data_IF_440653630114
#
_entry.id   IF_440653630114
#
_cell.length_a   1.000
_cell.length_b   1.000
_cell.length_c   1.000
_cell.angle_alpha   90.00
_cell.angle_beta   90.00
_cell.angle_gamma   90.00
#
_symmetry.space_group_name_H-M   'P 1'
#
loop_
_entity.id
_entity.type
_entity.pdbx_description
1 polymer ?
#
# COMPACT_ATOMS: atom_id res chain seq x y z
N UNK A 1 0.30 39.08 24.86
CA UNK A 1 1.50 39.22 25.14
C UNK A 1 2.39 37.48 25.61
N UNK A 2 3.77 37.27 24.91
CA UNK A 2 4.26 36.17 24.94
C UNK A 2 4.75 35.77 23.79
N UNK A 3 5.25 35.79 22.95
CA UNK A 3 5.97 35.18 22.29
C UNK A 3 7.51 35.04 22.44
N UNK A 4 8.16 33.65 21.74
CA UNK A 4 9.38 33.18 21.66
C UNK A 4 10.20 32.41 22.54
N UNK A 5 10.27 31.91 22.47
CA UNK A 5 11.91 30.83 22.98
C UNK A 5 12.15 29.53 22.75
N UNK A 6 12.56 29.06 21.45
CA UNK A 6 12.71 28.10 20.88
C UNK A 6 14.08 28.43 20.04
N UNK A 7 14.85 29.73 20.24
CA UNK A 7 16.12 30.23 19.88
C UNK A 7 17.26 30.31 20.06
N UNK A 8 17.39 29.79 21.03
CA UNK A 8 18.45 29.92 21.74
C UNK A 8 19.18 28.48 22.41
N UNK A 9 18.91 27.43 21.84
CA UNK A 9 19.67 26.40 22.11
C UNK A 9 20.43 25.52 21.20
N UNK A 10 20.86 26.25 20.22
CA UNK A 10 21.52 26.20 19.09
C UNK A 10 22.63 27.00 18.51
N UNK A 11 23.18 28.04 19.59
CA UNK A 11 23.96 29.00 19.60
C UNK A 11 25.25 28.50 20.19
N UNK A 12 24.90 27.90 21.77
CA UNK A 12 25.84 27.59 22.78
C UNK A 12 26.39 26.64 22.26
N UNK A 13 25.83 25.57 21.50
CA UNK A 13 26.65 24.42 21.51
C UNK A 13 27.62 24.10 20.11
N UNK A 14 27.33 25.24 19.34
CA UNK A 14 28.48 25.60 17.97
C UNK A 14 29.17 26.35 18.43
N UNK A 15 29.34 27.12 20.29
CA UNK A 15 30.45 28.13 19.82
C UNK A 15 31.32 27.27 20.88
N UNK A 16 30.81 26.28 21.65
CA UNK A 16 31.52 25.36 22.45
C UNK A 16 32.84 24.15 21.85
N UNK A 17 31.76 23.72 20.82
CA UNK A 17 32.87 22.81 20.18
C UNK A 17 33.67 23.71 19.42
N UNK A 18 33.76 24.42 18.66
CA UNK A 18 34.55 25.76 17.74
C UNK A 18 35.69 25.59 18.49
N UNK A 19 35.41 26.43 19.88
CA UNK A 19 36.36 26.08 20.56
C UNK A 19 37.48 25.92 21.27
N UNK A 20 37.05 24.87 21.97
CA UNK A 20 38.04 23.53 22.08
C UNK A 20 38.95 22.72 20.96
N UNK A 21 37.74 22.58 19.86
CA UNK A 21 39.01 22.37 18.70
C UNK A 21 39.82 22.85 18.21
N UNK A 22 39.77 24.17 18.41
CA UNK A 22 40.91 25.32 17.75
C UNK A 22 41.87 25.40 18.12
N UNK A 23 41.79 25.88 20.02
CA UNK A 23 43.19 25.62 20.61
C UNK A 23 43.54 24.38 20.79
N UNK A 24 43.42 23.22 20.76
CA UNK A 24 44.15 21.93 20.69
C UNK A 24 44.83 21.77 19.18
N UNK A 25 44.41 22.60 18.32
CA UNK A 25 45.67 22.51 17.06
C UNK A 25 46.79 23.33 17.10
N UNK A 26 46.46 24.59 17.64
CA UNK A 26 47.35 25.95 17.75
C UNK A 26 48.64 25.03 18.47
N UNK A 27 48.38 23.97 19.35
CA UNK A 27 49.29 23.18 20.19
C UNK A 27 50.42 22.54 19.56
N UNK A 28 49.50 22.17 18.02
CA UNK A 28 50.35 20.86 17.15
C UNK A 28 51.12 22.11 15.90
N UNK A 29 51.42 23.77 16.19
CA UNK A 29 51.53 24.32 15.02
C UNK A 29 51.38 24.61 13.53
N UNK A 30 50.19 24.03 13.25
CA UNK A 30 49.32 24.03 12.65
C UNK A 30 49.34 26.01 12.21
N UNK A 31 49.10 26.37 11.22
CA UNK A 31 49.15 28.10 10.77
C UNK A 31 47.57 27.77 10.53
N UNK A 32 47.10 29.35 10.42
CA UNK A 32 46.00 29.66 9.97
C UNK A 32 45.31 29.12 8.77
N UNK A 33 45.82 29.26 7.79
CA UNK A 33 45.70 28.42 6.66
C UNK A 33 45.37 27.06 6.69
N UNK A 34 46.27 26.30 7.52
CA UNK A 34 45.84 25.02 7.41
C UNK A 34 45.00 24.30 8.41
N UNK A 35 44.56 25.31 9.25
CA UNK A 35 42.84 25.07 9.88
C UNK A 35 42.07 25.24 9.32
N UNK A 36 41.86 26.56 8.61
CA UNK A 36 41.00 26.85 7.45
C UNK A 36 40.78 25.60 6.38
N UNK A 37 41.61 24.90 6.00
CA UNK A 37 42.11 23.96 4.90
C UNK A 37 41.10 22.42 5.37
N UNK A 38 41.68 22.32 6.62
CA UNK A 38 41.34 21.18 7.38
C UNK A 38 39.67 20.74 7.82
N UNK A 39 39.28 22.32 8.17
CA UNK A 39 38.18 22.30 8.67
C UNK A 39 36.99 22.65 7.23
N UNK A 40 37.80 22.95 6.19
CA UNK A 40 36.80 23.04 5.16
C UNK A 40 36.94 21.36 4.84
N UNK A 41 37.88 20.47 4.32
CA UNK A 41 37.68 19.16 4.42
C UNK A 41 37.29 18.70 4.91
N UNK A 42 36.56 18.85 6.43
CA UNK A 42 35.91 17.59 7.16
C UNK A 42 34.56 18.70 7.15
N UNK A 43 33.97 19.63 6.43
CA UNK A 43 32.93 19.98 5.98
C UNK A 43 32.59 19.42 5.03
N UNK A 44 33.42 19.48 3.83
CA UNK A 44 33.18 18.66 2.77
C UNK A 44 32.82 17.22 2.54
N UNK A 45 33.55 16.66 3.82
CA UNK A 45 33.61 14.96 3.94
C UNK A 45 32.29 15.19 4.62
N UNK A 46 31.85 15.61 5.40
CA UNK A 46 30.58 15.34 6.23
C UNK A 46 29.26 15.60 5.46
N UNK A 47 29.51 16.69 4.51
CA UNK A 47 28.33 16.89 3.70
C UNK A 47 28.25 16.29 2.27
N UNK A 48 29.10 15.30 1.81
CA UNK A 48 29.17 13.93 0.90
C UNK A 48 29.04 13.27 1.57
N UNK A 49 28.82 12.83 2.81
CA UNK A 49 28.07 11.50 3.61
C UNK A 49 27.14 11.66 3.55
N UNK A 50 26.44 13.11 4.36
CA UNK A 50 25.06 13.44 4.53
C UNK A 50 24.37 13.24 3.35
N UNK A 51 24.85 13.34 2.15
CA UNK A 51 24.13 13.54 0.55
C UNK A 51 24.22 12.21 0.30
N UNK A 52 24.80 11.36 0.55
CA UNK A 52 24.65 9.62 0.09
C UNK A 52 23.70 8.79 0.99
N UNK A 53 23.56 9.02 2.41
CA UNK A 53 22.36 8.76 3.25
C UNK A 53 21.11 9.88 2.59
N UNK A 54 20.83 10.54 1.93
CA UNK A 54 19.40 10.99 1.95
C UNK A 54 19.23 10.61 0.86
N UNK A 55 19.78 10.24 -0.20
CA UNK A 55 19.51 9.73 -1.85
C UNK A 55 18.35 8.61 -2.05
N UNK A 56 18.96 7.61 -1.56
CA UNK A 56 18.42 6.22 -1.17
C UNK A 56 16.75 6.13 -0.77
N UNK A 57 16.33 7.12 0.04
CA UNK A 57 14.46 7.07 0.48
C UNK A 57 13.70 7.83 -0.82
N UNK A 58 14.48 8.52 -0.76
CA UNK A 58 14.20 9.65 -2.63
C UNK A 58 13.66 9.29 -3.67
N UNK A 59 15.12 8.62 -3.91
CA UNK A 59 14.67 7.43 -5.47
C UNK A 59 13.72 5.67 -5.12
N UNK A 60 13.64 5.65 -4.35
CA UNK A 60 12.58 4.63 -3.71
C UNK A 60 11.18 5.29 -3.52
N UNK A 61 10.96 6.37 -3.19
CA UNK A 61 9.67 6.61 -2.74
C UNK A 61 9.16 7.00 -4.82
N UNK A 62 10.08 7.68 -5.44
CA UNK A 62 10.19 8.35 -6.56
C UNK A 62 9.46 6.71 -7.65
N UNK A 63 9.80 5.69 -7.71
CA UNK A 63 10.27 4.56 -7.99
C UNK A 63 8.43 4.25 -7.79
N UNK A 64 7.92 4.30 -6.46
CA UNK A 64 7.17 3.62 -5.78
C UNK A 64 5.54 4.48 -6.41
N UNK A 65 6.01 5.89 -6.44
CA UNK A 65 4.89 7.01 -7.12
C UNK A 65 5.16 7.05 -8.37
N UNK A 66 5.77 6.25 -9.48
CA UNK A 66 5.79 6.12 -10.85
C UNK A 66 5.02 4.88 -11.20
N UNK A 67 5.43 3.70 -10.58
CA UNK A 67 4.50 2.44 -10.21
C UNK A 67 2.59 3.07 -9.95
N UNK A 68 2.50 3.36 -9.27
CA UNK A 68 1.11 3.89 -8.81
C UNK A 68 0.34 4.72 -10.05
N UNK A 69 1.38 5.74 -10.76
CA UNK A 69 0.89 6.22 -12.30
C UNK A 69 0.67 5.52 -12.99
N UNK A 70 1.19 3.82 -12.86
CA UNK A 70 1.59 3.24 -14.02
C UNK A 70 0.74 1.86 -14.16
N UNK A 71 0.24 1.90 -12.91
CA UNK A 71 -1.09 0.67 -12.18
C UNK A 71 -1.80 0.39 -13.98
N UNK A 72 -2.03 -0.75 -14.31
CA UNK A 72 -2.81 -0.87 -15.44
C UNK A 72 -4.36 -0.81 -14.39
N UNK A 73 -5.13 -0.05 -15.35
CA UNK A 73 -6.66 -0.56 -14.91
C UNK A 73 -7.51 -0.21 -16.20
N UNK A 74 -8.08 -1.59 -16.30
CA UNK A 74 -9.39 -1.81 -17.09
C UNK A 74 -10.30 -0.96 -17.13
N UNK A 75 -11.09 -0.39 -17.94
CA UNK A 75 -12.66 -0.34 -18.16
C UNK A 75 -13.55 -1.40 -17.57
N UNK A 76 -14.48 -1.20 -16.81
CA UNK A 76 -15.53 -2.13 -16.64
C UNK A 76 -16.12 -2.99 -18.23
N UNK A 77 -16.31 -2.79 -18.94
CA UNK A 77 -16.88 -2.92 -20.90
C UNK A 77 -15.58 -4.04 -21.33
N UNK A 78 -14.21 -3.93 -20.86
CA UNK A 78 -13.29 -4.77 -20.99
C UNK A 78 -13.69 -6.40 -20.57
N UNK A 79 -14.89 -6.54 -19.41
CA UNK A 79 -15.09 -8.08 -18.60
C UNK A 79 -16.08 -7.90 -19.21
N UNK A 80 -15.95 -8.80 -20.79
CA UNK A 80 -17.20 -9.62 -21.34
C UNK A 80 -18.53 -10.46 -20.32
N UNK A 81 -18.12 -11.20 -19.07
CA UNK A 81 -18.85 -12.17 -18.17
C UNK A 81 -19.34 -10.76 -17.69
N UNK A 82 -19.37 -9.38 -17.31
CA UNK A 82 -20.02 -8.84 -16.75
C UNK A 82 -21.41 -8.72 -16.93
N UNK A 83 -22.43 -8.50 -16.18
CA UNK A 83 -23.65 -7.93 -16.99
C UNK A 83 -23.81 -6.37 -17.12
N UNK A 84 -24.50 -5.93 -18.14
CA UNK A 84 -24.13 -4.33 -18.85
C UNK A 84 -24.83 -3.46 -18.19
N UNK A 85 -25.78 -3.65 -17.32
CA UNK A 85 -26.17 -2.96 -16.03
C UNK A 85 -25.42 -2.89 -14.78
N UNK A 86 -24.92 -4.17 -14.11
CA UNK A 86 -23.71 -3.67 -13.59
C UNK A 86 -22.75 -2.44 -14.48
N UNK A 87 -21.77 -3.10 -15.73
CA UNK A 87 -20.71 -1.93 -16.42
C UNK A 87 -21.51 -0.67 -16.33
N UNK A 88 -22.77 -0.28 -16.35
CA UNK A 88 -23.11 0.95 -16.40
C UNK A 88 -22.96 2.26 -15.12
N UNK A 89 -23.60 0.96 -13.92
CA UNK A 89 -23.09 1.06 -13.03
C UNK A 89 -21.39 1.66 -12.17
N UNK A 90 -20.92 1.04 -12.65
CA UNK A 90 -19.44 1.01 -12.56
C UNK A 90 -18.88 2.46 -13.49
N UNK A 91 -19.13 2.55 -14.59
CA UNK A 91 -19.05 3.51 -15.59
C UNK A 91 -19.21 4.93 -14.77
N UNK A 92 -20.37 4.88 -14.48
CA UNK A 92 -21.12 5.98 -13.84
C UNK A 92 -20.63 6.46 -12.34
N UNK A 93 -19.73 5.25 -11.50
CA UNK A 93 -19.06 5.67 -10.64
C UNK A 93 -17.74 5.42 -11.10
N UNK A 94 -17.65 6.21 -12.13
CA UNK A 94 -16.00 6.18 -12.51
C UNK A 94 -15.34 5.34 -12.09
N UNK A 95 -15.70 3.89 -11.93
CA UNK A 95 -14.79 3.14 -11.68
C UNK A 95 -13.79 2.31 -12.39
N UNK A 96 -12.47 2.19 -12.29
CA UNK A 96 -11.31 1.68 -13.45
C UNK A 96 -11.26 0.12 -12.26
N UNK A 97 -10.78 -0.93 -13.40
CA UNK A 97 -10.97 -2.32 -12.34
C UNK A 97 -9.18 -2.39 -12.70
N UNK A 98 -8.33 -2.36 -11.72
CA UNK A 98 -6.98 -2.06 -11.38
C UNK A 98 -6.48 -3.90 -11.45
N UNK A 99 -5.42 -3.82 -12.50
CA UNK A 99 -4.96 -5.82 -12.64
C UNK A 99 -3.71 -5.78 -12.03
N UNK A 100 -3.50 -6.72 -11.20
CA UNK A 100 -2.36 -6.98 -10.28
C UNK A 100 -0.91 -7.73 -11.33
N UNK A 101 0.41 -7.91 -11.11
CA UNK A 101 1.58 -7.51 -11.88
C UNK A 101 1.86 -9.14 -12.95
N UNK A 102 0.78 -10.30 -12.58
CA UNK A 102 0.84 -10.89 -12.74
C UNK A 102 0.57 -11.40 -14.36
N UNK A 103 -0.22 -10.03 -14.84
CA UNK A 103 -0.92 -9.64 -16.57
C UNK A 103 -2.24 -10.49 -16.77
N UNK A 104 -2.70 -11.30 -15.64
CA UNK A 104 -3.77 -12.30 -16.20
C UNK A 104 -4.86 -11.22 -15.68
N UNK A 105 -6.10 -11.00 -16.37
CA UNK A 105 -6.94 -10.56 -16.50
C UNK A 105 -7.86 -10.63 -14.72
N UNK A 106 -8.10 -9.99 -14.03
CA UNK A 106 -8.62 -10.33 -12.82
C UNK A 106 -9.30 -9.25 -12.11
N UNK A 107 -9.66 -9.17 -10.80
CA UNK A 107 -10.21 -8.38 -9.60
C UNK A 107 -12.13 -8.26 -10.67
N UNK A 108 -12.18 -9.00 -11.42
CA UNK A 108 -14.10 -9.45 -11.60
C UNK A 108 -14.37 -10.95 -10.97
N UNK A 109 -14.67 -10.94 -10.38
CA UNK A 109 -15.43 -12.07 -9.57
C UNK A 109 -16.73 -12.56 -9.58
N UNK A 110 -17.27 -13.73 -10.02
CA UNK A 110 -18.53 -14.02 -9.15
C UNK A 110 -18.60 -15.42 -8.14
N UNK A 111 -19.83 -15.14 -7.57
CA UNK A 111 -19.89 -16.67 -6.51
C UNK A 111 -21.18 -16.13 -5.76
N UNK A 112 -21.28 -17.55 -5.01
CA UNK A 112 -22.54 -17.09 -4.25
C UNK A 112 -21.73 -16.33 -2.60
N UNK A 113 -21.90 -15.20 -2.68
CA UNK A 113 -21.50 -14.18 -1.38
C UNK A 113 -22.29 -13.86 -0.65
N UNK A 114 -23.67 -13.87 -0.55
CA UNK A 114 -24.85 -13.91 0.40
C UNK A 114 -24.74 -14.80 1.02
N UNK A 115 -25.44 -15.79 0.56
CA UNK A 115 -26.01 -16.93 0.83
C UNK A 115 -26.13 -18.16 -0.31
N UNK A 116 -26.15 -19.56 0.04
CA UNK A 116 -25.84 -20.25 -1.18
C UNK A 116 -27.08 -20.62 -1.86
N UNK A 117 -26.27 -20.83 -3.27
CA UNK A 117 -26.95 -21.04 -4.42
C UNK A 117 -27.20 -19.61 -5.00
N UNK A 118 -26.85 -18.24 -4.12
CA UNK A 118 -27.54 -16.90 -4.95
C UNK A 118 -26.01 -16.71 -6.23
N UNK A 119 -26.28 -16.22 -6.56
CA UNK A 119 -25.08 -15.84 -7.58
C UNK A 119 -25.16 -13.86 -7.61
N UNK A 120 -23.94 -13.82 -6.94
CA UNK A 120 -23.24 -12.22 -6.73
C UNK A 120 -22.13 -12.07 -7.29
N UNK A 121 -21.92 -10.82 -7.76
CA UNK A 121 -20.78 -10.36 -8.57
C UNK A 121 -19.76 -9.33 -7.79
N UNK A 122 -18.58 -9.08 -7.50
CA UNK A 122 -17.52 -8.49 -6.80
C UNK A 122 -16.59 -8.12 -7.81
N UNK A 123 -16.39 -6.45 -7.77
CA UNK A 123 -15.40 -6.05 -8.42
C UNK A 123 -14.39 -5.29 -7.66
N UNK A 124 -12.84 -5.24 -8.06
CA UNK A 124 -12.28 -4.41 -7.20
C UNK A 124 -12.16 -3.11 -8.17
N UNK A 125 -12.84 -2.12 -7.19
CA UNK A 125 -13.07 -0.50 -8.13
C UNK A 125 -12.29 0.34 -7.51
N UNK A 126 -11.10 0.98 -8.44
CA UNK A 126 -10.39 1.89 -8.20
C UNK A 126 -10.66 3.40 -8.77
N UNK A 127 -10.77 4.03 -7.51
CA UNK A 127 -11.43 5.37 -8.40
C UNK A 127 -10.12 6.53 -7.52
N UNK A 128 -9.64 7.67 -8.76
CA UNK A 128 -8.41 8.28 -8.10
C UNK A 128 -7.32 7.52 -6.96
N UNK A 129 -6.86 6.46 -7.38
CA UNK A 129 -6.01 5.60 -6.79
C UNK A 129 -6.15 4.88 -5.39
N UNK A 130 -7.78 4.65 -5.07
CA UNK A 130 -8.23 4.06 -3.76
C UNK A 130 -8.78 2.73 -4.35
N UNK A 131 -8.85 1.80 -4.31
CA UNK A 131 -9.64 0.84 -4.32
C UNK A 131 -10.50 -0.12 -3.01
N UNK A 132 -11.90 -0.07 -3.84
CA UNK A 132 -12.90 -0.86 -2.76
C UNK A 132 -13.30 -2.01 -3.36
N UNK A 133 -13.97 -2.77 -2.46
CA UNK A 133 -14.38 -4.25 -2.99
C UNK A 133 -15.72 -3.83 -3.46
N UNK A 134 -16.60 -3.69 -4.29
CA UNK A 134 -18.22 -3.77 -4.64
C UNK A 134 -19.04 -4.89 -4.97
N UNK A 135 -19.85 -5.05 -3.82
CA UNK A 135 -20.58 -6.80 -4.22
C UNK A 135 -21.81 -6.17 -4.70
N UNK A 136 -22.38 -6.73 -5.70
CA UNK A 136 -23.67 -6.75 -6.18
C UNK A 136 -24.39 -7.91 -6.44
N UNK A 137 -25.23 -7.86 -5.05
CA UNK A 137 -26.23 -8.49 -4.91
C UNK A 137 -27.06 -9.50 -6.07
N UNK A 138 -27.45 -10.53 -6.10
CA UNK A 138 -27.83 -10.87 -7.29
C UNK A 138 -27.63 -10.29 -8.54
N UNK A 139 -26.78 -9.64 -9.33
CA UNK A 139 -26.60 -9.27 -10.27
C UNK A 139 -27.23 -7.73 -10.09
N UNK A 140 -28.02 -7.33 -9.51
CA UNK A 140 -28.47 -5.94 -9.21
C UNK A 140 -27.47 -5.06 -8.85
N UNK A 141 -27.89 -3.71 -9.91
CA UNK A 141 -26.96 -2.59 -10.13
C UNK A 141 -27.28 -1.62 -8.48
N UNK A 142 -28.10 -1.72 -8.01
CA UNK A 142 -28.89 -1.06 -6.89
C UNK A 142 -27.85 -1.08 -5.34
N UNK A 143 -27.23 -0.43 -4.71
CA UNK A 143 -26.76 -0.01 -3.21
C UNK A 143 -25.62 -1.16 -3.90
N UNK A 144 -24.72 -1.03 -4.00
CA UNK A 144 -23.97 -2.39 -4.21
C UNK A 144 -23.13 -2.30 -2.74
N UNK A 145 -22.86 -3.71 -1.52
CA UNK A 145 -22.33 -3.32 -0.64
C UNK A 145 -20.96 -3.21 -1.35
N UNK A 146 -20.18 -1.77 -0.30
CA UNK A 146 -18.59 -1.41 -0.64
C UNK A 146 -17.44 -1.85 0.89
N UNK A 147 -16.60 -2.39 0.99
CA UNK A 147 -16.09 -2.85 1.51
C UNK A 147 -14.35 -2.82 1.71
N UNK A 148 -13.33 -2.74 2.30
CA UNK A 148 -12.18 -2.95 2.16
C UNK A 148 -11.49 -1.87 1.53
N UNK A 149 -12.04 -0.32 1.83
CA UNK A 149 -11.23 0.51 0.96
C UNK A 149 -9.65 1.06 1.16
N UNK A 150 -9.25 0.96 0.26
CA UNK A 150 -7.53 0.79 0.28
C UNK A 150 -6.80 2.02 -0.04
N UNK A 151 -5.34 2.27 -0.09
CA UNK A 151 -4.83 2.99 -1.24
C UNK A 151 -4.27 1.89 -2.16
N UNK A 152 -4.58 2.34 -3.44
CA UNK A 152 -3.73 0.98 -4.42
C UNK A 152 -2.25 1.13 -4.14
N UNK A 153 -1.35 2.39 -3.82
CA UNK A 153 0.10 1.96 -3.47
C UNK A 153 0.21 1.50 -2.29
N UNK A 154 -0.44 1.52 -1.35
CA UNK A 154 -0.26 -0.04 -0.24
C UNK A 154 -0.37 -0.99 -0.74
N UNK A 155 -0.66 -1.79 -2.08
CA UNK A 155 -0.38 -3.10 -2.65
C UNK A 155 0.76 -2.94 -3.98
N UNK A 156 1.69 -1.89 -3.81
CA UNK A 156 2.78 -1.86 -4.67
C UNK A 156 3.79 -2.73 -4.06
N UNK A 157 4.31 -3.87 -4.86
CA UNK A 157 6.06 -4.30 -4.08
C UNK A 157 6.64 -4.68 -5.03
N UNK A 158 7.93 -4.75 -5.02
CA UNK A 158 8.89 -5.50 -5.97
C UNK A 158 8.17 -6.99 -6.46
N UNK A 159 8.33 -7.11 -7.77
CA UNK A 159 7.56 -8.11 -8.36
C UNK A 159 8.38 -8.89 -8.78
N UNK A 160 10.03 -8.43 -9.13
CA UNK A 160 11.08 -9.35 -9.94
C UNK A 160 12.08 -8.03 -10.05
N UNK A 161 13.41 -8.64 -9.75
CA UNK A 161 14.26 -7.76 -10.42
C UNK A 161 14.19 -6.52 -9.44
N UNK A 162 14.10 -5.24 -10.31
CA UNK A 162 13.85 -3.64 -9.62
C UNK A 162 12.44 -3.55 -10.24
N UNK A 163 11.56 -4.60 -10.75
CA UNK A 163 10.25 -4.00 -11.24
C UNK A 163 9.19 -3.59 -10.15
N UNK A 164 8.33 -2.58 -10.49
CA UNK A 164 7.71 -2.63 -8.79
C UNK A 164 5.97 -2.40 -9.70
N UNK A 165 4.83 -3.23 -8.89
CA UNK A 165 3.90 -3.69 -9.38
C UNK A 165 3.10 -3.82 -8.44
N UNK A 166 1.48 -4.11 -9.24
CA UNK A 166 0.44 -3.68 -7.81
C UNK A 166 0.20 -5.10 -8.19
N UNK A 167 -0.68 -5.70 -6.55
CA UNK A 167 -0.15 -6.76 -5.94
C UNK A 167 -1.62 -7.04 -5.57
N UNK A 168 -2.55 -6.36 -5.71
CA UNK A 168 -3.94 -6.05 -4.87
C UNK A 168 -5.30 -7.48 -5.93
N UNK A 169 -5.57 -8.43 -5.44
CA UNK A 169 -6.38 -9.70 -6.37
C UNK A 169 -7.25 -10.02 -5.18
N UNK A 170 -8.96 -10.20 -5.89
CA UNK A 170 -10.04 -10.45 -5.47
C UNK A 170 -10.05 -11.89 -5.78
N UNK A 171 -10.20 -12.75 -5.39
CA UNK A 171 -10.67 -13.97 -5.45
C UNK A 171 -12.05 -14.77 -4.24
N UNK A 172 -12.93 -15.41 -5.15
CA UNK A 172 -14.15 -16.20 -4.92
C UNK A 172 -13.40 -17.70 -4.05
N UNK A 173 -13.63 -17.81 -2.47
CA UNK A 173 -13.21 -18.75 -1.88
C UNK A 173 -14.41 -19.69 -1.06
N UNK A 174 -14.39 -20.93 -1.44
CA UNK A 174 -15.31 -21.64 -0.59
C UNK A 174 -14.95 -22.10 0.46
N UNK A 175 -15.62 -22.98 1.86
CA UNK A 175 -15.09 -23.61 2.98
C UNK A 175 -14.14 -24.53 3.10
N UNK A 176 -13.46 -25.27 2.09
CA UNK A 176 -12.33 -25.88 2.14
C UNK A 176 -11.16 -24.85 2.31
N UNK A 177 -11.14 -23.94 1.45
CA UNK A 177 -10.24 -22.77 1.46
C UNK A 177 -10.37 -22.11 3.06
N UNK A 178 -11.04 -21.55 3.36
CA UNK A 178 -11.38 -20.49 4.54
C UNK A 178 -11.15 -21.47 5.80
N UNK A 179 -11.47 -22.85 5.75
CA UNK A 179 -11.14 -23.50 7.02
C UNK A 179 -9.69 -24.20 7.35
N UNK A 180 -9.03 -24.31 5.84
CA UNK A 180 -8.01 -24.32 5.99
C UNK A 180 -6.87 -23.50 6.62
N UNK A 181 -7.26 -22.37 6.12
CA UNK A 181 -6.53 -20.45 6.45
C UNK A 181 -6.49 -21.06 8.31
N UNK A 182 -8.15 -21.05 8.30
CA UNK A 182 -8.50 -20.95 9.76
C UNK A 182 -7.57 -21.86 10.93
N UNK A 183 -7.60 -23.11 10.32
CA UNK A 183 -6.36 -24.42 11.15
C UNK A 183 -4.93 -23.84 10.77
N UNK A 184 -4.36 -23.39 10.05
CA UNK A 184 -3.15 -22.99 9.75
C UNK A 184 -2.92 -21.82 10.87
N UNK A 185 -3.96 -20.87 10.49
CA UNK A 185 -3.30 -19.31 11.36
C UNK A 185 -3.94 -18.61 12.43
N UNK A 186 -4.73 -19.91 12.60
CA UNK A 186 -5.85 -18.94 13.52
C UNK A 186 -6.53 -17.99 13.42
N UNK A 187 -7.11 -16.91 14.23
CA UNK A 187 -8.15 -16.28 14.35
C UNK A 187 -9.37 -16.23 14.58
N UNK A 188 -10.22 -15.51 14.85
CA UNK A 188 -11.88 -15.53 15.12
C UNK A 188 -12.65 -16.57 14.11
N UNK A 189 -12.85 -17.69 15.10
CA UNK A 189 -13.68 -18.83 14.59
C UNK A 189 -14.52 -18.52 13.04
N UNK A 190 -14.41 -19.42 12.45
CA UNK A 190 -15.52 -18.84 11.33
C UNK A 190 -17.14 -19.33 11.88
N UNK A 191 -17.71 -18.38 11.12
CA UNK A 191 -19.63 -18.75 11.70
C UNK A 191 -19.84 -20.20 10.72
N UNK A 192 -20.73 -20.48 11.09
CA UNK A 192 -21.12 -21.87 9.85
C UNK A 192 -20.72 -21.33 8.25
N UNK A 193 -19.76 -22.34 7.47
CA UNK A 193 -19.27 -22.06 6.09
C UNK A 193 -20.24 -22.54 5.03
N UNK A 194 -21.57 -22.11 4.57
CA UNK A 194 -22.33 -22.59 3.50
C UNK A 194 -22.67 -21.93 2.24
N UNK A 195 -21.61 -20.67 2.38
CA UNK A 195 -21.55 -20.25 0.61
C UNK A 195 -19.89 -20.10 0.80
N UNK A 196 -19.35 -18.64 -0.30
CA UNK A 196 -18.29 -18.30 -0.48
C UNK A 196 -17.92 -17.19 0.14
N UNK A 197 -16.94 -16.57 0.12
CA UNK A 197 -16.04 -15.67 0.72
C UNK A 197 -15.69 -14.94 -0.37
N UNK A 198 -14.88 -13.87 -0.20
CA UNK A 198 -13.85 -13.28 -0.89
C UNK A 198 -12.85 -13.31 -0.40
N UNK A 199 -11.61 -13.41 -0.90
CA UNK A 199 -10.34 -13.21 -0.51
C UNK A 199 -9.71 -12.39 -1.28
N UNK A 200 -9.35 -11.30 -0.39
CA UNK A 200 -8.66 -9.98 -0.87
C UNK A 200 -7.15 -9.98 -0.20
N UNK A 201 -6.48 -10.13 -1.61
CA UNK A 201 -5.27 -10.34 -1.27
C UNK A 201 -3.45 -9.51 -1.76
N UNK A 202 -2.91 -9.51 -0.91
CA UNK A 202 -1.70 -9.05 -1.53
C UNK A 202 -0.90 -10.09 -1.70
N UNK A 203 -0.62 -10.22 -2.93
CA UNK A 203 -0.04 -11.77 -3.78
C UNK A 203 1.01 -11.83 -3.08
N UNK A 204 1.73 -13.17 -2.79
CA UNK A 204 2.85 -13.99 -2.48
C UNK A 204 3.37 -13.32 -1.11
N UNK A 205 2.03 -12.62 0.13
CA UNK A 205 2.27 -12.11 0.89
C UNK A 205 1.26 -12.59 2.17
N UNK A 206 -0.01 -11.55 2.39
CA UNK A 206 -0.89 -12.01 2.89
C UNK A 206 -2.49 -11.74 2.05
N UNK A 207 -3.09 -11.90 2.61
CA UNK A 207 -4.51 -12.12 2.25
C UNK A 207 -5.81 -11.97 3.69
N UNK A 208 -7.08 -11.65 3.14
CA UNK A 208 -8.11 -11.82 4.16
C UNK A 208 -9.17 -12.07 3.60
N UNK A 209 -10.02 -12.92 4.47
CA UNK A 209 -11.11 -13.39 3.31
C UNK A 209 -12.20 -12.61 4.34
N UNK A 210 -12.87 -12.14 3.53
CA UNK A 210 -14.10 -11.20 3.77
C UNK A 210 -15.54 -12.46 3.28
N UNK A 211 -16.13 -12.89 4.67
CA UNK A 211 -17.24 -13.39 4.78
C UNK A 211 -18.70 -13.33 5.08
N UNK A 212 -19.77 -12.96 4.24
CA UNK A 212 -20.98 -11.94 4.83
C UNK A 212 -22.08 -13.03 5.30
N UNK A 213 -22.36 -12.85 7.07
CA UNK A 213 -23.41 -13.91 7.39
C UNK A 213 -24.03 -12.80 8.48
N UNK A 214 -25.42 -13.39 8.91
CA UNK A 214 -26.11 -12.55 9.61
C UNK A 214 -26.50 -10.98 9.32
N UNK A 215 -26.65 -11.19 8.04
CA UNK A 215 -26.41 -9.53 7.49
C UNK A 215 -25.06 -8.86 7.83
N UNK A 216 -23.76 -9.31 8.25
CA UNK A 216 -22.58 -8.64 8.24
C UNK A 216 -21.30 -9.09 8.03
N UNK A 217 -20.72 -8.10 7.54
CA UNK A 217 -19.26 -8.62 7.18
C UNK A 217 -18.20 -9.36 8.27
N UNK A 218 -17.75 -10.11 8.03
CA UNK A 218 -17.00 -10.83 8.63
C UNK A 218 -15.38 -10.71 8.15
N UNK A 219 -14.58 -10.69 8.89
CA UNK A 219 -13.02 -10.30 8.47
C UNK A 219 -12.45 -11.93 9.02
N UNK A 220 -12.15 -12.73 8.45
CA UNK A 220 -11.48 -13.95 8.47
C UNK A 220 -10.13 -13.98 8.30
N UNK A 221 -9.56 -14.79 8.58
CA UNK A 221 -7.77 -15.24 8.74
C UNK A 221 -8.44 -15.85 7.31
N UNK A 222 -7.05 -14.99 6.47
CA UNK A 222 -6.25 -15.28 5.46
C UNK A 222 -4.92 -16.33 4.64
N UNK A 223 -4.12 -16.11 4.02
CA UNK A 223 -2.90 -16.31 4.55
C UNK A 223 -2.06 -14.97 4.43
N UNK A 224 -1.13 -15.39 5.79
CA UNK A 224 -0.24 -13.93 6.62
C UNK A 224 1.33 -15.01 6.37
#
# INVERSE_FOLDING_TARGET
MGSSDIGNNRRIASTFMERFFISDLRIRGYSHSEMRAALFSLILAVGLAVRCLAQAPVELQRKFDEAERRIVRLPPADFKELPSNLVRELERRSCSIPQDYTKERGNVIRGAFKRPGQTDWAVLCSVNGFSSILVFWKGLADHPAEMARAEDRTFLQVTGGEEIGFSRRISAVGKKFIMRQYRAYGGPTPPPIDHQGINDMFLDKASVVYFHARQKWYRLTGAD
#
